data_IF_783844614485
#
_entry.id   IF_783844614485
#
_cell.length_a   1.000
_cell.length_b   1.000
_cell.length_c   1.000
_cell.angle_alpha   90.00
_cell.angle_beta   90.00
_cell.angle_gamma   90.00
#
_symmetry.space_group_name_H-M   'P 1'
#
loop_
_entity.id
_entity.type
_entity.pdbx_description
1 polymer ?
#
# COMPACT_ATOMS: atom_id res chain seq x y z
N UNK A 1 3.74 -6.59 -15.62
CA UNK A 1 4.16 -7.00 -13.83
C UNK A 1 4.76 -5.93 -13.46
N UNK A 2 4.13 -5.70 -12.69
CA UNK A 2 4.87 -4.16 -11.56
C UNK A 2 5.87 -5.16 -10.50
N UNK A 3 6.72 -5.03 -10.75
CA UNK A 3 7.76 -5.57 -9.72
C UNK A 3 7.92 -4.77 -8.49
N UNK A 4 7.92 -4.84 -7.33
CA UNK A 4 7.81 -4.71 -5.80
C UNK A 4 9.03 -3.82 -5.53
N UNK A 5 9.04 -2.88 -5.48
CA UNK A 5 10.33 -1.84 -5.26
C UNK A 5 10.10 -1.31 -3.99
N UNK A 6 11.32 -1.31 -2.74
CA UNK A 6 11.03 -0.53 -1.67
C UNK A 6 11.07 1.03 -1.68
N UNK A 7 11.92 1.77 -2.43
CA UNK A 7 12.00 3.33 -2.47
C UNK A 7 10.49 3.15 -3.03
N UNK A 8 10.15 3.04 -4.17
CA UNK A 8 9.05 3.19 -4.48
C UNK A 8 7.52 2.86 -3.60
N UNK A 9 7.38 1.68 -2.43
CA UNK A 9 6.40 1.70 -1.55
C UNK A 9 7.22 3.16 -0.37
N UNK A 10 8.15 3.15 -0.18
CA UNK A 10 8.51 4.38 0.68
C UNK A 10 8.32 5.49 -0.05
N UNK A 11 8.36 5.83 -0.92
CA UNK A 11 7.59 7.30 -1.47
C UNK A 11 6.09 7.29 -1.62
N UNK A 12 5.61 6.16 -2.02
CA UNK A 12 3.57 6.42 -1.72
C UNK A 12 3.23 6.87 -0.43
N UNK A 13 4.06 5.73 0.98
CA UNK A 13 3.84 5.83 2.20
C UNK A 13 4.56 7.47 2.54
N UNK A 14 5.48 7.83 2.10
CA UNK A 14 5.56 9.46 2.74
C UNK A 14 4.86 10.63 2.10
N UNK A 15 4.84 10.33 0.55
CA UNK A 15 3.61 11.27 0.58
C UNK A 15 2.09 10.75 1.40
N UNK A 16 1.72 10.10 1.57
CA UNK A 16 0.41 10.28 1.71
C UNK A 16 0.80 10.26 3.83
N UNK A 17 1.62 10.26 4.19
CA UNK A 17 2.37 10.87 5.57
C UNK A 17 2.06 12.25 5.79
N UNK A 18 2.59 13.10 4.60
CA UNK A 18 2.65 14.53 4.50
C UNK A 18 2.17 15.22 4.39
N UNK A 19 0.76 14.63 4.11
CA UNK A 19 -0.66 15.00 4.25
C UNK A 19 -0.90 15.97 5.80
N UNK A 20 -1.70 16.86 5.56
CA UNK A 20 -2.42 17.14 6.62
C UNK A 20 -2.70 15.99 7.80
N UNK A 21 -2.67 16.44 9.17
CA UNK A 21 -3.13 15.33 10.80
C UNK A 21 -4.65 14.81 10.09
N UNK A 22 -5.49 15.75 9.69
CA UNK A 22 -6.93 15.75 9.71
C UNK A 22 -7.43 15.03 8.16
N UNK A 23 -6.30 14.62 7.34
CA UNK A 23 -6.31 14.20 6.09
C UNK A 23 -6.90 12.91 6.08
N UNK A 24 -6.37 12.15 6.69
CA UNK A 24 -6.36 10.31 7.27
C UNK A 24 -6.51 10.60 8.34
N UNK A 25 -6.73 9.24 9.00
CA UNK A 25 -7.44 8.57 10.19
C UNK A 25 -6.19 8.44 10.69
N UNK A 26 -6.14 8.53 12.38
CA UNK A 26 -4.74 8.55 12.97
C UNK A 26 -4.64 6.86 13.22
N UNK A 27 -5.73 6.15 12.86
CA UNK A 27 -4.96 4.29 12.68
C UNK A 27 -4.56 4.22 11.41
N UNK A 28 -4.73 4.68 10.52
CA UNK A 28 -3.70 4.83 9.02
C UNK A 28 -2.58 5.18 9.14
N UNK A 29 -2.58 6.71 9.54
CA UNK A 29 -1.55 7.17 9.99
C UNK A 29 0.07 6.28 10.96
N UNK A 30 -0.58 6.03 12.06
CA UNK A 30 0.31 4.85 12.30
C UNK A 30 0.89 4.05 12.22
N UNK A 31 -0.50 2.87 10.83
CA UNK A 31 0.06 2.21 10.35
C UNK A 31 1.08 2.25 9.05
N UNK A 32 0.63 4.01 8.49
CA UNK A 32 1.93 4.05 7.56
C UNK A 32 3.61 4.46 7.95
N UNK A 33 3.42 4.72 9.17
CA UNK A 33 4.36 4.64 10.12
C UNK A 33 5.40 3.35 10.60
N UNK A 34 3.79 2.55 11.03
CA UNK A 34 5.05 0.34 11.55
C UNK A 34 5.22 0.43 9.90
N UNK A 35 4.55 0.03 8.62
CA UNK A 35 4.94 -0.04 7.34
C UNK A 35 6.34 0.13 7.14
N UNK A 36 6.60 1.88 7.05
CA UNK A 36 7.72 1.99 6.41
C UNK A 36 8.73 1.69 7.46
N UNK A 37 8.44 1.20 8.34
CA UNK A 37 9.65 0.55 9.43
C UNK A 37 9.90 -0.82 8.96
N UNK A 38 8.80 -1.82 8.91
CA UNK A 38 8.66 -2.33 8.24
C UNK A 38 9.51 -2.96 6.59
N UNK A 39 9.07 -2.31 6.02
CA UNK A 39 9.93 -1.79 4.88
C UNK A 39 11.10 -2.42 4.36
N UNK A 40 11.75 -1.56 5.72
CA UNK A 40 13.20 -2.05 5.53
C UNK A 40 14.03 -3.10 6.24
N UNK A 41 12.98 -4.07 6.72
CA UNK A 41 13.35 -5.28 7.27
C UNK A 41 12.57 -6.33 6.14
N UNK A 42 11.50 -6.13 5.51
CA UNK A 42 11.07 -7.08 4.82
C UNK A 42 11.58 -7.85 3.53
N UNK A 43 11.75 -8.48 3.18
CA UNK A 43 12.05 -9.70 2.14
C UNK A 43 10.71 -9.69 0.93
N UNK A 44 9.50 -9.32 2.00
CA UNK A 44 8.82 -9.91 0.93
C UNK A 44 7.70 -8.88 0.74
N UNK A 45 7.62 -7.80 -0.12
CA UNK A 45 7.03 -6.79 -0.52
C UNK A 45 5.84 -6.93 -0.59
N UNK A 46 5.33 -7.98 -1.76
CA UNK A 46 3.69 -8.13 -1.77
C UNK A 46 3.20 -8.76 -0.72
N UNK A 47 3.45 -9.26 0.34
CA UNK A 47 2.93 -9.80 1.40
C UNK A 47 2.57 -8.40 2.22
N UNK A 48 3.52 -7.73 2.32
CA UNK A 48 3.43 -6.82 3.06
C UNK A 48 2.38 -5.21 2.61
N UNK A 49 2.62 -5.19 0.83
CA UNK A 49 1.32 -4.65 0.95
C UNK A 49 0.04 -4.98 0.54
N UNK A 50 -0.34 -6.65 0.48
CA UNK A 50 -1.35 -7.05 1.37
C UNK A 50 -1.76 -7.10 2.56
N UNK A 51 -1.13 -6.89 3.31
CA UNK A 51 -1.18 -6.69 4.54
C UNK A 51 -1.20 -5.00 5.07
N UNK A 52 -0.87 -4.03 4.01
CA UNK A 52 -1.38 -2.26 4.38
C UNK A 52 -2.37 -2.48 3.89
N UNK A 53 -3.10 -3.30 2.47
CA UNK A 53 -4.28 -3.26 1.80
C UNK A 53 -5.72 -3.03 2.88
N UNK A 54 -5.36 -3.68 3.68
CA UNK A 54 -6.83 -3.79 4.52
C UNK A 54 -7.33 -2.12 5.32
N UNK A 55 -6.49 -1.92 5.35
CA UNK A 55 -6.00 -0.29 6.00
C UNK A 55 -6.47 0.83 5.56
N UNK A 56 -5.73 0.56 3.69
CA UNK A 56 -6.18 1.59 2.88
C UNK A 56 -7.09 2.06 2.39
N UNK A 57 -7.86 0.30 1.64
CA UNK A 57 -9.39 0.10 1.66
C UNK A 57 -10.23 0.45 2.34
N UNK A 58 -10.16 0.54 3.85
CA UNK A 58 -10.91 1.20 4.68
C UNK A 58 -11.08 1.92 4.97
N UNK A 59 -10.00 2.92 4.89
CA UNK A 59 -9.42 4.73 4.75
C UNK A 59 -10.53 4.96 3.87
N UNK A 60 -10.44 4.56 2.36
CA UNK A 60 -11.00 4.62 1.27
C UNK A 60 -12.26 4.67 0.85
N UNK A 61 -13.09 4.08 1.91
CA UNK A 61 -14.65 3.67 2.12
C UNK A 61 -14.83 4.84 3.21
N UNK A 62 -14.29 4.65 4.24
CA UNK A 62 -14.66 5.87 4.81
C UNK A 62 -14.98 7.30 4.12
N UNK A 63 -13.61 7.94 3.26
CA UNK A 63 -13.85 9.03 2.43
C UNK A 63 -14.35 9.06 1.58
N UNK A 64 -15.42 8.00 0.98
CA UNK A 64 -16.61 8.07 0.33
C UNK A 64 -16.08 8.96 -1.23
N UNK A 65 -15.19 8.67 -1.39
CA UNK A 65 -15.27 9.41 -2.68
C UNK A 65 -14.68 10.42 -3.07
N UNK A 66 -13.80 11.44 -2.00
CA UNK A 66 -13.46 12.94 -1.10
C UNK A 66 -12.04 11.99 -0.96
N UNK A 67 -11.26 10.93 -1.57
CA UNK A 67 -9.74 10.34 -0.85
C UNK A 67 -8.87 11.79 -1.72
N UNK A 68 -7.72 12.07 -0.62
CA UNK A 68 -6.77 12.89 -1.32
C UNK A 68 -5.88 11.90 -2.14
N UNK A 69 -5.25 12.67 -3.57
CA UNK A 69 -4.71 12.11 -4.54
C UNK A 69 -3.83 10.82 -3.97
N UNK A 70 -2.69 10.78 -2.95
CA UNK A 70 -1.83 10.00 -2.45
C UNK A 70 -2.64 9.09 -1.71
N UNK A 71 -3.90 8.88 -1.06
CA UNK A 71 -4.20 7.59 -0.78
C UNK A 71 -4.86 6.69 -1.84
N UNK A 72 -5.36 7.54 -3.01
CA UNK A 72 -5.17 6.79 -4.26
C UNK A 72 -4.54 6.07 -4.67
N UNK A 73 -2.99 6.99 -4.87
CA UNK A 73 -1.92 6.36 -5.83
C UNK A 73 -1.80 5.47 -4.78
N UNK A 74 -1.52 5.63 -3.22
CA UNK A 74 -1.08 4.46 -2.34
C UNK A 74 -2.06 3.59 -2.93
N UNK A 75 -3.04 3.56 -3.10
CA UNK A 75 -4.02 2.08 -2.87
C UNK A 75 -3.71 1.82 -4.86
N UNK A 76 -3.70 2.10 -6.21
CA UNK A 76 -3.88 1.84 -7.03
C UNK A 76 -2.36 1.00 -7.03
N UNK A 77 -1.13 1.22 -6.42
CA UNK A 77 0.24 0.53 -6.39
C UNK A 77 0.04 -0.73 -5.71
N UNK A 78 -0.69 -0.64 -4.67
CA UNK A 78 -0.70 -1.73 -3.74
C UNK A 78 -2.26 -2.84 -4.52
N UNK A 79 -2.79 -2.11 -5.32
CA UNK A 79 -3.44 -3.35 -5.81
C UNK A 79 -2.66 -3.65 -7.57
N UNK A 80 -1.65 -2.81 -7.65
CA UNK A 80 -1.07 -3.16 -9.28
C UNK A 80 0.12 -4.58 -8.39
N UNK A 81 0.57 -4.53 -6.81
CA UNK A 81 1.35 -5.28 -6.47
C UNK A 81 0.51 -6.61 -6.36
N UNK A 82 -0.42 -6.46 -5.63
CA UNK A 82 -1.12 -7.83 -5.84
C UNK A 82 -1.83 -8.46 -6.92
N UNK A 83 -2.54 -8.21 -7.90
CA UNK A 83 -2.26 -8.39 -9.57
C UNK A 83 -1.17 -9.18 -10.03
N UNK A 84 0.00 -8.08 -9.70
CA UNK A 84 1.32 -9.18 -10.49
C UNK A 84 1.96 -10.38 -9.03
N UNK A 85 1.06 -10.56 -8.33
CA UNK A 85 1.89 -11.28 -7.16
C UNK A 85 1.06 -12.96 -7.38
N UNK A 86 -0.72 -12.07 -8.11
CA UNK A 86 -1.48 -13.27 -7.88
C UNK A 86 -1.23 -14.05 -9.68
N UNK A 87 -0.79 -13.25 -10.58
CA UNK A 87 -0.26 -13.72 -11.67
C UNK A 87 0.81 -14.65 -11.92
N UNK A 88 1.84 -14.56 -11.00
CA UNK A 88 2.80 -14.59 -10.99
C UNK A 88 2.56 -16.94 -10.22
N UNK A 89 2.05 -16.51 -8.63
CA UNK A 89 1.28 -17.53 -8.55
C UNK A 89 0.55 -18.48 -9.49
N UNK A 90 -0.46 -18.36 -10.44
CA UNK A 90 -1.37 -18.68 -10.87
C UNK A 90 -0.36 -19.39 -12.28
N UNK A 91 0.95 -18.64 -12.42
CA UNK A 91 1.73 -19.34 -14.03
C UNK A 91 2.90 -20.37 -13.26
N UNK A 92 2.65 -20.41 -11.90
CA UNK A 92 3.45 -21.38 -11.02
C UNK A 92 2.73 -22.59 -11.18
N UNK A 93 0.80 -22.37 -10.38
CA UNK A 93 0.35 -23.58 -10.17
C UNK A 93 0.54 -24.24 -12.00
N UNK A 94 0.53 -23.66 -13.13
CA UNK A 94 0.09 -24.05 -14.26
C UNK A 94 1.06 -24.92 -14.85
N UNK A 95 2.66 -25.00 -13.77
CA UNK A 95 3.94 -25.82 -14.66
C UNK A 95 3.80 -27.33 -13.70
#
# INVERSE_FOLDING_TARGET
MKKANREEFYSHLSALYQLSPETISPVLREKIVEFAQKLDQSDNLYLLADQLSVYVNRELLEQAGKAPKELLDLATYIQELQISHSLYMARLDSL
#
